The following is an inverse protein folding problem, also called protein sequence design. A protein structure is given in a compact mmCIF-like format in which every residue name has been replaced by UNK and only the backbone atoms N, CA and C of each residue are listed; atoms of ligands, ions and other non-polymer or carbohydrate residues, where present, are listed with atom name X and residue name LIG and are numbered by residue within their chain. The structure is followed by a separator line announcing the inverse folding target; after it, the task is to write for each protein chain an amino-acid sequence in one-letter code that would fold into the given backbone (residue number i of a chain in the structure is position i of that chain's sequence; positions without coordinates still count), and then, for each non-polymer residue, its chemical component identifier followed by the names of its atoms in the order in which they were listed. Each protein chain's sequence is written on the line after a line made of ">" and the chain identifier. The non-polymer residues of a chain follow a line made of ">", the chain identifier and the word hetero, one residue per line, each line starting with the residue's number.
data_IF_193315546843
#
_entry.id   IF_193315546843
#
_cell.length_a   1.000
_cell.length_b   1.000
_cell.length_c   1.000
_cell.angle_alpha   90.00
_cell.angle_beta   90.00
_cell.angle_gamma   90.00
#
_symmetry.space_group_name_H-M   'P 1'
#
loop_
_entity.id
_entity.type
_entity.pdbx_description
1 polymer ?
#
# COMPACT_ATOMS: atom_id res chain seq x y z
N UNK A 1 -17.08 11.40 -20.21
CA UNK A 1 -15.37 11.05 -20.84
C UNK A 1 -14.62 10.24 -19.93
N UNK A 2 -13.76 9.21 -20.55
CA UNK A 2 -12.87 8.09 -19.53
C UNK A 2 -11.66 9.27 -18.72
N UNK A 3 -11.49 8.67 -17.65
CA UNK A 3 -10.59 9.24 -16.76
C UNK A 3 -9.84 8.38 -16.61
N UNK A 4 -8.38 8.78 -16.48
CA UNK A 4 -7.26 7.90 -15.98
C UNK A 4 -5.95 8.39 -15.17
N UNK A 5 -5.34 7.58 -14.38
CA UNK A 5 -3.93 8.83 -13.81
C UNK A 5 -3.45 7.75 -12.76
N UNK A 6 -2.49 8.32 -11.90
CA UNK A 6 -1.97 7.40 -11.03
C UNK A 6 -2.49 8.28 -9.51
N UNK A 7 -2.87 7.08 -8.72
CA UNK A 7 -2.87 7.39 -7.07
C UNK A 7 -2.24 6.50 -6.00
N UNK A 8 -1.54 7.55 -5.44
CA UNK A 8 0.23 7.04 -4.60
C UNK A 8 -0.87 6.89 -3.40
N UNK A 9 -0.62 5.85 -2.52
CA UNK A 9 -0.79 5.25 -1.29
C UNK A 9 0.16 5.54 -0.21
N UNK A 10 -0.33 6.50 0.56
CA UNK A 10 0.54 7.02 1.74
C UNK A 10 -0.21 6.44 3.27
N UNK A 11 0.63 6.24 4.53
CA UNK A 11 0.39 6.48 5.46
C UNK A 11 1.05 5.75 6.64
N UNK A 12 1.40 5.70 7.77
CA UNK A 12 2.30 5.23 8.97
C UNK A 12 2.25 3.59 8.39
N UNK A 13 3.01 3.19 8.95
CA UNK A 13 3.36 1.23 9.10
C UNK A 13 1.87 0.91 9.89
N UNK A 14 1.51 -0.13 8.80
CA UNK A 14 0.12 -0.81 9.64
C UNK A 14 -0.85 -0.35 9.78
N UNK A 15 -1.00 0.76 8.90
CA UNK A 15 -2.16 1.15 8.76
C UNK A 15 -3.47 0.64 7.98
N UNK A 16 -2.66 -0.81 6.90
CA UNK A 16 -3.70 -1.44 6.69
C UNK A 16 -3.22 -0.83 4.75
N UNK A 17 -2.42 -0.13 4.41
CA UNK A 17 -1.95 -0.09 3.09
C UNK A 17 -2.48 -1.01 2.04
N UNK A 18 -1.74 -2.18 2.11
CA UNK A 18 -1.52 -3.09 1.34
C UNK A 18 -2.86 -4.02 1.67
N UNK A 19 -3.21 -4.21 3.00
CA UNK A 19 -5.05 -4.56 2.89
C UNK A 19 -5.39 -3.93 2.07
N UNK A 20 -5.92 -2.85 1.77
CA UNK A 20 -6.69 -2.01 1.30
C UNK A 20 -6.34 -1.74 -0.08
N UNK A 21 -4.94 -2.11 -0.98
CA UNK A 21 -5.19 -2.06 -1.92
C UNK A 21 -5.36 -3.56 -2.88
N UNK A 22 -5.39 -4.26 -2.06
CA UNK A 22 -5.82 -6.00 -2.36
C UNK A 22 -6.81 -5.94 -2.55
N UNK A 23 -7.68 -5.54 -1.73
CA UNK A 23 -9.01 -5.86 -1.62
C UNK A 23 -9.87 -4.49 -2.84
N UNK A 24 -9.06 -3.44 -3.39
CA UNK A 24 -9.76 -2.25 -4.30
C UNK A 24 -9.03 -3.36 -5.52
N UNK A 25 -8.33 -3.83 -5.51
CA UNK A 25 -7.65 -4.47 -6.56
C UNK A 25 -8.66 -6.26 -6.77
N UNK A 26 -9.34 -6.28 -5.83
CA UNK A 26 -9.89 -7.82 -5.38
C UNK A 26 -9.34 -9.05 -5.94
N UNK A 27 -7.63 -8.85 -5.75
CA UNK A 27 -6.42 -9.45 -6.24
C UNK A 27 -5.51 -9.55 -4.86
N UNK A 28 -4.28 -10.72 -4.22
CA UNK A 28 -3.84 -10.09 -3.62
C UNK A 28 -2.57 -10.65 -4.51
N UNK A 29 -2.13 -8.92 -4.28
CA UNK A 29 -0.55 -8.35 -5.31
C UNK A 29 0.51 -7.30 -4.19
N UNK A 30 -0.28 -7.18 -3.14
CA UNK A 30 0.81 -6.65 -2.25
C UNK A 30 0.86 -7.17 -0.94
N UNK A 31 1.52 -7.61 -0.58
CA UNK A 31 1.87 -8.46 1.15
C UNK A 31 1.70 -7.93 1.78
N UNK A 32 1.04 -8.57 2.96
CA UNK A 32 0.26 -8.10 4.10
C UNK A 32 1.05 -8.65 5.31
N UNK A 33 2.09 -7.60 6.29
CA UNK A 33 2.56 -8.40 7.29
C UNK A 33 2.37 -6.83 8.27
N UNK A 34 2.24 -8.11 9.64
CA UNK A 34 2.35 -6.53 11.27
C UNK A 34 3.63 -5.74 11.09
N UNK A 35 4.49 -6.48 10.52
CA UNK A 35 5.80 -6.33 11.35
C UNK A 35 6.27 -4.83 9.75
N UNK A 36 6.84 -3.60 10.64
CA UNK A 36 6.89 -2.90 9.87
C UNK A 36 8.08 -2.61 8.54
N UNK A 37 8.14 -2.08 7.57
CA UNK A 37 8.57 -2.27 6.16
C UNK A 37 8.37 -3.23 6.04
N UNK A 38 6.80 -3.70 5.06
CA UNK A 38 6.53 -4.84 4.84
C UNK A 38 6.58 -4.40 2.72
N UNK A 39 6.57 -3.50 2.74
CA UNK A 39 6.33 -2.94 1.22
C UNK A 39 7.93 -2.46 0.99
N UNK A 40 8.68 -3.00 0.20
CA UNK A 40 10.13 -2.67 0.02
C UNK A 40 10.50 -2.20 -1.23
N UNK A 41 9.38 -2.17 -2.39
CA UNK A 41 9.79 -1.94 -3.43
C UNK A 41 8.41 -1.55 -4.17
N UNK A 42 8.75 -0.37 -5.16
CA UNK A 42 7.36 0.43 -5.63
C UNK A 42 6.51 -0.72 -6.10
N UNK A 43 4.96 -1.04 -6.06
CA UNK A 43 4.33 -1.74 -7.06
C UNK A 43 3.23 -0.98 -7.33
N UNK A 44 3.13 -1.09 -8.96
CA UNK A 44 1.86 -0.36 -9.73
C UNK A 44 1.12 -1.76 -9.83
N UNK A 45 -0.59 -1.04 -9.48
CA UNK A 45 -1.47 -2.26 -9.53
C UNK A 45 -2.25 -1.35 -10.39
N UNK A 46 -2.98 -2.00 -11.68
CA UNK A 46 -4.13 -1.16 -12.62
C UNK A 46 -5.20 -1.80 -12.16
N UNK A 47 -6.24 -0.66 -12.03
CA UNK A 47 -7.61 -1.45 -11.84
C UNK A 47 -7.96 -0.35 -13.17
N UNK A 48 -8.43 -0.95 -13.95
CA UNK A 48 -9.37 -1.01 -15.35
C UNK A 48 -11.06 -0.96 -15.10
N UNK A 49 -11.84 0.12 -15.02
CA UNK A 49 -13.29 -0.37 -14.94
C UNK A 49 -13.84 0.53 -16.29
N UNK A 50 -14.75 0.45 -16.88
CA UNK A 50 -15.41 1.10 -18.34
C UNK A 50 -15.50 2.50 -17.99
N UNK A 51 -15.55 3.39 -16.96
CA UNK A 51 -15.14 4.59 -17.41
C UNK A 51 -13.70 5.40 -16.76
N UNK A 52 -13.12 4.67 -15.80
CA UNK A 52 -11.78 4.75 -15.47
C UNK A 52 -10.68 3.82 -15.50
N UNK A 53 -9.53 4.47 -15.21
CA UNK A 53 -8.41 3.74 -15.06
C UNK A 53 -7.51 4.13 -13.59
N UNK A 54 -7.25 3.15 -12.89
CA UNK A 54 -6.49 3.70 -11.86
C UNK A 54 -5.37 3.30 -11.39
N UNK A 55 -4.27 3.86 -11.65
CA UNK A 55 -2.83 3.45 -11.50
C UNK A 55 -2.68 3.14 -9.97
N UNK A 56 -2.55 2.71 -8.83
CA UNK A 56 -2.11 2.70 -8.02
C UNK A 56 -0.57 2.48 -7.74
N UNK A 57 -0.06 3.39 -7.00
CA UNK A 57 1.46 2.78 -6.13
C UNK A 57 1.63 3.04 -5.35
N UNK A 58 2.30 1.95 -5.09
CA UNK A 58 1.77 1.53 -3.24
C UNK A 58 3.52 1.93 -2.98
N UNK A 59 3.47 2.69 -2.04
CA UNK A 59 4.84 3.72 -1.47
C UNK A 59 5.20 2.81 -0.04
N UNK A 60 6.62 2.56 0.36
CA UNK A 60 7.16 2.57 1.63
C UNK A 60 6.04 3.42 2.45
N UNK A 61 5.70 3.05 4.17
CA UNK A 61 5.25 3.90 4.76
C UNK A 61 5.97 5.09 5.34
N UNK A 62 5.39 5.78 5.14
CA UNK A 62 6.14 7.16 5.69
C UNK A 62 5.92 7.24 6.98
N UNK A 63 6.79 8.01 7.58
CA UNK A 63 7.43 8.15 9.03
C UNK A 63 8.30 9.10 9.20
N UNK A 64 7.89 10.11 10.51
CA UNK A 64 9.45 10.74 10.99
C UNK A 64 10.75 10.11 11.14
N UNK A 65 11.62 10.74 9.92
CA UNK A 65 12.63 10.43 9.85
C UNK A 65 13.35 10.49 11.40
N UNK A 66 14.65 9.11 11.62
CA UNK A 66 15.47 9.26 12.67
C UNK A 66 16.76 8.99 12.35
N UNK A 67 17.27 8.87 11.13
CA UNK A 67 18.35 8.71 10.62
C UNK A 67 18.58 9.39 9.44
N UNK A 68 19.60 9.48 8.58
CA UNK A 68 19.50 9.57 7.18
C UNK A 68 19.06 8.87 5.99
N UNK A 69 19.03 7.51 6.77
CA UNK A 69 18.25 6.52 5.17
C UNK A 69 16.59 6.52 5.83
N UNK A 70 15.88 7.02 7.14
CA UNK A 70 14.71 7.96 7.07
C UNK A 70 14.65 9.22 5.91
N UNK A 71 15.38 9.64 5.81
CA UNK A 71 15.55 11.25 5.57
C UNK A 71 15.16 11.13 3.76
N UNK A 72 16.13 10.15 2.97
CA UNK A 72 16.57 9.47 1.71
C UNK A 72 14.88 8.92 1.24
N UNK A 73 14.40 8.13 2.58
CA UNK A 73 13.15 7.27 1.73
C UNK A 73 12.09 8.25 1.81
N UNK A 74 11.91 8.80 2.93
CA UNK A 74 10.59 10.54 2.96
C UNK A 74 11.06 11.23 1.53
N UNK A 75 12.23 10.99 1.43
CA UNK A 75 13.02 12.36 0.27
C UNK A 75 11.71 11.35 -1.15
N UNK A 76 12.28 10.34 -1.68
CA UNK A 76 11.64 8.98 -2.60
C UNK A 76 10.23 8.95 -2.56
N UNK A 77 9.53 9.06 -1.02
CA UNK A 77 8.08 9.41 -1.36
C UNK A 77 7.24 10.26 -1.68
N UNK A 78 8.21 11.66 -1.28
CA UNK A 78 7.46 13.05 -1.81
C UNK A 78 7.89 13.02 -3.17
N UNK A 79 8.91 12.71 -4.00
CA UNK A 79 9.18 12.59 -4.97
C UNK A 79 8.14 11.91 -6.19
N UNK A 80 7.74 10.71 -5.24
CA UNK A 80 6.75 9.84 -5.73
C UNK A 80 5.19 10.54 -5.81
N UNK A 81 5.30 11.48 -4.34
CA UNK A 81 3.66 11.94 -4.41
C UNK A 81 3.91 13.23 -5.45
N UNK A 82 4.58 14.15 -5.85
CA UNK A 82 4.43 14.89 -7.00
C UNK A 82 4.44 14.81 -8.06
N UNK A 83 4.38 12.94 -8.68
CA UNK A 83 4.33 12.38 -9.65
C UNK A 83 2.79 11.71 -10.49
N UNK A 84 2.05 11.54 -9.10
CA UNK A 84 0.61 11.27 -9.03
C UNK A 84 -0.48 12.39 -8.77
N UNK A 85 -1.39 11.74 -9.74
CA UNK A 85 -2.64 12.94 -9.79
C UNK A 85 -3.27 12.85 -8.61
N UNK A 86 -3.68 11.66 -7.86
CA UNK A 86 -4.64 12.17 -6.36
C UNK A 86 -3.36 11.14 -5.51
N UNK A 87 -3.97 11.30 -4.06
CA UNK A 87 -3.42 10.92 -2.86
C UNK A 87 -4.31 10.26 -1.77
N UNK A 88 -3.89 9.27 -1.85
CA UNK A 88 -4.96 8.10 -1.10
C UNK A 88 -4.25 7.96 0.47
N UNK A 89 -4.53 8.90 1.49
CA UNK A 89 -3.75 8.92 3.15
C UNK A 89 -4.79 8.11 3.78
N UNK A 90 -4.10 7.13 4.17
CA UNK A 90 -5.03 6.15 4.82
C UNK A 90 -3.84 6.07 6.60
N UNK A 91 -5.08 6.20 7.52
CA UNK A 91 -5.35 7.17 9.01
C UNK A 91 -6.03 5.50 9.77
N UNK A 92 -5.04 4.88 10.76
CA UNK A 92 -5.87 3.76 11.82
C UNK A 92 -7.16 4.63 12.55
N UNK A 93 -8.26 4.27 12.55
CA UNK A 93 -9.27 4.40 13.29
C UNK A 93 -9.27 4.11 14.59
N UNK A 94 -8.97 3.10 15.15
CA UNK A 94 -8.47 2.35 15.94
C UNK A 94 -7.36 3.17 16.82
N UNK A 95 -6.69 4.04 16.89
CA UNK A 95 -5.71 4.84 17.22
C UNK A 95 -5.57 6.00 17.36
N UNK A 96 -5.45 6.77 18.36
CA UNK A 96 -5.35 8.20 18.25
C UNK A 96 -4.19 8.92 16.98
N UNK A 97 -5.11 9.64 16.42
CA UNK A 97 -4.63 10.05 15.19
C UNK A 97 -3.67 11.48 16.05
N UNK A 98 -2.27 11.19 15.86
CA UNK A 98 -1.07 11.95 16.49
C UNK A 98 0.03 12.16 15.47
N UNK A 99 1.12 12.56 16.34
CA UNK A 99 2.55 13.42 15.19
C UNK A 99 2.69 12.83 14.43
N UNK A 100 2.57 11.15 14.30
CA UNK A 100 2.68 10.88 13.34
C UNK A 100 2.11 10.57 11.62
N UNK A 101 0.80 11.32 12.30
CA UNK A 101 0.04 11.26 11.20
C UNK A 101 -0.25 13.12 10.57
N UNK A 102 -0.32 13.68 11.95
CA UNK A 102 -0.07 15.54 11.62
C UNK A 102 0.85 15.36 10.65
N UNK A 103 2.38 14.62 10.58
CA UNK A 103 3.69 15.04 9.70
C UNK A 103 3.21 14.57 8.41
N UNK A 104 2.19 13.50 8.62
CA UNK A 104 2.30 13.39 6.71
C UNK A 104 0.95 13.99 6.08
N UNK A 105 0.23 14.04 6.97
CA UNK A 105 -0.71 15.27 6.55
C UNK A 105 -0.23 17.35 6.06
N UNK A 106 1.17 17.27 6.89
CA UNK A 106 1.87 18.34 7.03
C UNK A 106 2.74 18.18 5.30
N UNK A 107 2.92 17.26 5.19
CA UNK A 107 4.27 16.89 3.96
C UNK A 107 3.14 16.68 2.98
N UNK A 108 1.65 16.87 2.91
CA UNK A 108 0.80 16.46 1.62
C UNK A 108 0.52 17.99 1.77
N UNK A 109 -0.13 18.93 2.42
CA UNK A 109 -0.31 20.37 2.21
C UNK A 109 1.10 21.20 1.86
N UNK A 110 1.81 20.63 1.67
CA UNK A 110 2.95 20.94 0.89
C UNK A 110 2.84 20.91 -1.16
N UNK A 111 2.00 19.87 -1.45
CA UNK A 111 1.68 19.41 -2.72
C UNK A 111 0.76 19.37 -3.24
N UNK A 112 0.53 20.54 -4.45
CA UNK A 112 -0.93 20.51 -5.10
C UNK A 112 -1.70 19.64 -6.00
N UNK A 113 -1.28 18.13 -5.17
CA UNK A 113 -1.90 16.70 -5.35
C UNK A 113 -3.04 16.71 -4.57
N UNK A 114 -4.19 16.36 -5.02
CA UNK A 114 -5.42 16.47 -4.30
C UNK A 114 -5.74 15.02 -3.44
N UNK A 115 -6.08 14.91 -2.36
CA UNK A 115 -5.36 13.94 -1.34
C UNK A 115 -7.06 13.55 -0.75
N UNK A 116 -7.42 12.29 -0.41
CA UNK A 116 -8.35 11.72 0.06
C UNK A 116 -8.32 10.97 1.31
N UNK A 117 -8.61 11.00 2.49
CA UNK A 117 -8.23 10.61 3.53
C UNK A 117 -9.32 9.12 3.72
N UNK A 118 -8.41 8.32 4.11
CA UNK A 118 -9.15 6.69 4.22
C UNK A 118 -8.76 6.74 5.93
N UNK A 119 -10.26 6.41 6.61
CA UNK A 119 -10.17 6.31 8.15
C UNK A 119 -10.65 4.43 7.97
N UNK A 120 -9.70 3.69 8.14
CA UNK A 120 -9.61 1.95 7.98
C UNK A 120 -9.95 1.42 9.31
N UNK A 121 -9.80 0.30 9.16
CA UNK A 121 -10.33 -0.43 10.50
C UNK A 121 -11.91 -0.12 11.14
N UNK A 122 -12.37 0.37 10.37
CA UNK A 122 -13.71 0.64 10.85
C UNK A 122 -15.08 -0.98 11.73
N UNK A 123 -14.34 -2.17 10.86
CA UNK A 123 -14.89 -2.97 11.90
C UNK A 123 -14.38 -3.44 13.35
N UNK A 124 -13.68 -2.55 13.78
CA UNK A 124 -12.89 -2.85 15.38
C UNK A 124 -13.49 -1.37 15.84
N UNK A 125 -14.76 -0.62 15.74
CA UNK A 125 -15.30 0.55 15.98
C UNK A 125 -16.39 0.51 16.13
N UNK A 126 -17.35 1.26 17.20
CA UNK A 126 -18.72 1.39 16.70
C UNK A 126 -19.08 3.23 16.23
N UNK A 127 -20.22 3.18 15.63
CA UNK A 127 -20.57 4.56 14.92
C UNK A 127 -19.82 5.76 15.26
N UNK A 128 -20.37 5.66 16.78
CA UNK A 128 -20.10 6.90 17.63
C UNK A 128 -18.29 7.28 17.64
N UNK A 129 -17.51 6.49 17.35
CA UNK A 129 -16.07 6.32 17.48
C UNK A 129 -16.05 6.47 15.87
N UNK A 130 -16.39 6.51 15.38
CA UNK A 130 -16.29 6.14 13.93
C UNK A 130 -16.26 8.08 13.36
N UNK A 131 -17.55 8.49 13.70
CA UNK A 131 -17.65 9.78 13.78
C UNK A 131 -16.86 10.90 13.95
N UNK A 132 -16.61 10.44 15.35
CA UNK A 132 -15.62 11.05 16.40
C UNK A 132 -14.24 11.18 15.65
N UNK A 133 -13.52 10.14 15.28
CA UNK A 133 -12.06 9.90 14.30
C UNK A 133 -12.47 10.67 13.01
N UNK A 134 -13.83 10.85 12.22
CA UNK A 134 -13.71 11.36 10.86
C UNK A 134 -13.30 12.35 11.30
N UNK A 135 -14.27 13.57 12.25
CA UNK A 135 -14.05 14.36 12.85
C UNK A 135 -12.49 15.28 12.90
N UNK A 136 -12.12 14.39 13.58
CA UNK A 136 -10.68 14.40 13.89
C UNK A 136 -9.72 14.15 12.84
N UNK A 137 -9.80 13.55 11.81
CA UNK A 137 -9.33 13.34 10.50
C UNK A 137 -9.58 14.42 9.50
N UNK A 138 -10.93 15.02 9.45
CA UNK A 138 -11.17 16.31 8.95
C UNK A 138 -10.32 17.48 8.92
N UNK A 139 -9.93 17.59 10.35
CA UNK A 139 -9.13 18.92 10.69
C UNK A 139 -7.46 18.30 10.34
N UNK A 140 -7.00 17.42 10.23
CA UNK A 140 -5.72 17.43 9.53
C UNK A 140 -5.38 18.01 8.32
N UNK A 141 -6.06 17.82 7.21
CA UNK A 141 -5.78 18.64 6.07
C UNK A 141 -6.87 19.44 5.06
N UNK A 142 -6.57 19.68 3.93
CA UNK A 142 -7.50 19.95 2.84
C UNK A 142 -7.49 18.83 2.08
N UNK A 143 -8.67 17.82 2.38
CA UNK A 143 -8.94 16.59 1.59
C UNK A 143 -10.78 16.71 1.09
N UNK A 144 -10.71 15.90 -0.22
CA UNK A 144 -11.14 16.17 -1.12
C UNK A 144 -12.59 15.32 -0.05
N UNK A 145 -12.00 14.13 0.85
CA UNK A 145 -13.15 13.56 1.59
C UNK A 145 -12.25 13.04 2.71
N UNK A 146 -13.44 12.62 4.08
CA UNK A 146 -12.91 11.49 4.55
C UNK A 146 -13.57 10.18 4.34
N UNK A 147 -13.50 9.31 4.13
CA UNK A 147 -14.08 7.74 3.60
C UNK A 147 -13.27 7.07 4.70
N UNK A 148 -14.82 6.69 5.86
CA UNK A 148 -14.89 5.22 6.76
C UNK A 148 -14.71 3.73 6.04
N UNK A 149 -13.76 3.54 6.13
CA UNK A 149 -13.97 2.00 5.38
C UNK A 149 -13.12 1.12 6.14
N UNK A 150 -13.46 -0.26 6.08
CA UNK A 150 -12.84 -1.74 6.72
C UNK A 150 -12.10 -2.39 5.56
N UNK A 151 -10.88 -2.12 5.69
CA UNK A 151 -9.78 -2.46 4.15
C UNK A 151 -9.94 -3.91 4.48
N UNK A 152 -10.28 -4.65 5.60
CA UNK A 152 -9.88 -6.08 6.28
C UNK A 152 -11.73 -6.59 6.03
N UNK A 153 -12.80 -6.19 5.99
CA UNK A 153 -13.99 -6.88 5.14
C UNK A 153 -14.81 -6.65 3.57
N UNK A 154 -14.15 -5.29 3.61
CA UNK A 154 -14.24 -4.63 1.92
C UNK A 154 -15.53 -3.66 2.06
N UNK A 155 -16.00 -3.03 3.75
CA UNK A 155 -16.82 -2.28 3.80
C UNK A 155 -16.34 -1.32 3.24
N UNK A 156 -17.03 0.02 2.44
CA UNK A 156 -17.03 1.20 2.16
C UNK A 156 -16.30 1.47 1.15
N UNK A 157 -15.12 0.53 0.52
CA UNK A 157 -13.76 0.40 0.15
C UNK A 157 -14.19 1.49 -1.44
N UNK A 158 -15.47 0.75 -2.35
CA UNK A 158 -15.47 1.02 -2.98
C UNK A 158 -16.14 2.95 -3.29
N UNK A 159 -16.18 3.01 -2.12
CA UNK A 159 -16.33 5.01 -1.93
C UNK A 159 -15.20 5.68 -2.36
N UNK A 160 -13.94 4.65 -1.86
CA UNK A 160 -12.59 5.37 -1.65
C UNK A 160 -12.51 5.17 -3.65
N UNK A 161 -12.72 4.18 -4.60
CA UNK A 161 -12.37 3.80 -5.72
C UNK A 161 -13.39 5.61 -6.55
N UNK A 162 -14.63 5.84 -6.11
CA UNK A 162 -15.08 6.81 -6.68
C UNK A 162 -14.67 7.94 -6.21
N UNK A 163 -14.27 8.26 -5.55
CA UNK A 163 -13.61 9.85 -5.20
C UNK A 163 -12.52 9.82 -5.67
N UNK A 164 -11.50 8.53 -5.63
CA UNK A 164 -10.21 8.71 -6.47
C UNK A 164 -10.50 9.34 -8.01
N UNK A 165 -11.68 8.63 -8.48
CA UNK A 165 -11.99 9.01 -9.90
C UNK A 165 -12.45 10.29 -10.08
N UNK A 166 -13.03 10.77 -9.09
CA UNK A 166 -13.62 11.99 -9.37
C UNK A 166 -12.45 12.87 -9.53
N UNK A 167 -10.94 12.97 -8.67
CA UNK A 167 -9.85 13.33 -9.24
C UNK A 167 -9.27 13.21 -10.05
N UNK A 168 -9.20 11.95 -10.56
CA UNK A 168 -8.47 11.94 -11.69
C UNK A 168 -8.77 12.65 -13.10
N UNK A 169 -7.58 13.06 -13.58
CA UNK A 169 -7.78 13.85 -14.78
C UNK A 169 -8.77 12.92 -16.12
N UNK A 170 -9.00 13.70 -17.44
CA UNK A 170 -9.53 12.77 -18.54
C UNK A 170 -8.55 12.49 -19.13
N UNK A 171 -8.43 10.73 -19.45
CA UNK A 171 -7.08 10.75 -20.13
C UNK A 171 -7.72 9.26 -20.79
N UNK A 172 -6.84 8.87 -22.00
CA UNK A 172 -6.84 7.69 -22.51
C UNK A 172 -6.36 6.63 -21.16
N UNK A 173 -6.58 5.08 -21.86
CA UNK A 173 -6.12 4.08 -21.23
C UNK A 173 -4.09 3.90 -21.35
N UNK A 174 -3.64 4.04 -19.68
CA UNK A 174 -2.57 3.91 -20.01
C UNK A 174 -1.50 2.25 -20.13
N UNK A 175 -2.57 1.27 -19.70
CA UNK A 175 -2.66 -0.28 -19.42
C UNK A 175 -3.60 -0.99 -20.82
N UNK A 176 -3.07 -2.43 -21.11
CA UNK A 176 -4.24 -2.80 -21.66
C UNK A 176 -5.10 -3.20 -20.79
N UNK A 177 -6.39 -3.44 -21.22
CA UNK A 177 -7.62 -3.94 -20.03
C UNK A 177 -7.55 -5.33 -19.30
N UNK A 178 -6.35 -6.23 -19.53
CA UNK A 178 -5.99 -7.94 -18.88
C UNK A 178 -4.81 -7.51 -17.94
N UNK A 179 -4.40 -6.21 -17.80
CA UNK A 179 -2.91 -5.75 -17.13
C UNK A 179 -3.20 -5.51 -15.96
N UNK A 180 -2.85 -6.00 -14.89
CA UNK A 180 -3.48 -5.65 -13.41
C UNK A 180 -2.33 -5.32 -12.88
N UNK A 181 -0.75 -5.84 -13.21
CA UNK A 181 -0.06 -4.86 -12.44
C UNK A 181 1.52 -4.88 -13.63
N UNK A 182 2.38 -3.97 -13.20
CA UNK A 182 3.26 -3.98 -14.12
C UNK A 182 5.00 -4.66 -13.71
N UNK A 183 4.56 -5.64 -12.72
CA UNK A 183 5.52 -6.35 -12.35
C UNK A 183 5.35 -7.86 -12.81
N UNK A 184 6.38 -8.45 -13.19
CA UNK A 184 6.66 -9.92 -13.32
C UNK A 184 6.01 -10.97 -12.25
N UNK A 185 5.75 -11.71 -13.00
CA UNK A 185 4.55 -12.94 -12.40
C UNK A 185 5.90 -13.59 -11.14
N UNK A 186 6.77 -13.77 -11.76
CA UNK A 186 8.01 -14.22 -10.67
C UNK A 186 8.89 -13.03 -9.61
N UNK A 187 8.15 -12.23 -9.31
CA UNK A 187 8.21 -11.10 -8.37
C UNK A 187 6.69 -10.92 -7.58
N UNK A 188 5.91 -11.19 -8.42
CA UNK A 188 4.68 -11.78 -7.60
C UNK A 188 4.76 -13.06 -6.46
N UNK A 189 4.98 -13.78 -7.06
CA UNK A 189 4.90 -14.97 -6.52
C UNK A 189 6.67 -14.92 -5.32
N UNK A 190 7.29 -14.48 -5.73
CA UNK A 190 8.40 -14.61 -4.45
C UNK A 190 8.21 -13.44 -3.44
N UNK A 191 6.67 -12.38 -3.94
CA UNK A 191 6.10 -11.49 -2.33
C UNK A 191 5.49 -12.57 -1.74
N UNK A 192 4.84 -13.16 -2.28
CA UNK A 192 3.34 -14.44 -1.51
C UNK A 192 4.30 -15.03 -0.87
N UNK A 193 5.60 -15.65 -1.19
CA UNK A 193 6.37 -16.44 -0.61
C UNK A 193 7.22 -16.37 0.52
N UNK A 194 7.70 -14.59 0.38
CA UNK A 194 8.42 -14.08 1.56
C UNK A 194 6.96 -13.31 2.58
N UNK A 195 6.41 -13.49 1.98
CA UNK A 195 4.42 -12.93 3.18
C UNK A 195 4.50 -14.00 4.14
N UNK A 196 4.50 -15.44 3.49
CA UNK A 196 4.76 -16.84 4.61
C UNK A 196 5.44 -16.59 5.03
N UNK A 197 6.44 -16.71 4.90
CA UNK A 197 8.15 -16.66 5.37
C UNK A 197 7.67 -15.74 6.78
N UNK A 198 7.74 -14.42 6.74
CA UNK A 198 7.34 -13.29 7.71
C UNK A 198 6.21 -13.55 8.65
N UNK A 199 5.18 -14.34 8.18
CA UNK A 199 4.23 -14.93 9.35
C UNK A 199 4.92 -16.17 9.85
N UNK A 200 5.40 -16.74 9.16
CA UNK A 200 5.83 -18.30 10.17
C UNK A 200 7.34 -18.28 10.78
N UNK A 201 7.93 -16.92 10.50
CA UNK A 201 9.59 -16.38 11.26
C UNK A 201 8.81 -15.67 12.34
N UNK A 202 9.79 -15.93 13.33
CA UNK A 202 10.12 -14.84 14.92
C UNK A 202 11.05 -13.85 14.45
N UNK A 203 11.39 -13.17 15.95
CA UNK A 203 12.58 -12.32 16.01
C UNK A 203 13.34 -11.65 14.46
N UNK A 204 14.76 -11.55 14.64
CA UNK A 204 15.33 -11.16 13.53
C UNK A 204 15.47 -11.74 11.69
N UNK A 205 14.96 -12.84 12.20
CA UNK A 205 14.63 -13.73 10.90
C UNK A 205 13.59 -12.75 9.78
N UNK A 206 12.93 -12.09 10.55
CA UNK A 206 12.07 -11.40 8.78
C UNK A 206 12.55 -10.18 8.35
N UNK A 207 13.56 -9.40 9.11
CA UNK A 207 14.26 -8.83 8.59
C UNK A 207 15.45 -8.77 7.58
N UNK A 208 16.09 -10.70 7.58
CA UNK A 208 16.43 -10.68 6.92
C UNK A 208 16.70 -11.23 5.67
N UNK A 209 15.54 -11.42 5.72
CA UNK A 209 15.01 -12.74 4.52
C UNK A 209 14.57 -12.24 3.08
N UNK A 210 15.78 -13.04 2.21
CA UNK A 210 15.24 -12.39 0.56
C UNK A 210 14.67 -13.79 0.05
N UNK A 211 13.81 -13.61 -0.87
CA UNK A 211 13.69 -14.72 -2.09
C UNK A 211 13.22 -14.49 -3.07
N UNK A 212 14.04 -15.51 -4.01
CA UNK A 212 14.03 -15.47 -5.45
C UNK A 212 13.70 -16.46 -6.20
N UNK A 213 12.65 -16.41 -6.90
CA UNK A 213 12.36 -17.37 -8.23
C UNK A 213 13.53 -17.03 -9.49
N UNK A 214 13.76 -18.57 -9.37
CA UNK A 214 14.98 -18.76 -9.95
C UNK A 214 13.97 -19.32 -11.85
N UNK A 215 12.74 -20.43 -11.32
CA UNK A 215 12.07 -20.30 -12.51
C UNK A 215 10.24 -20.78 -12.30
N UNK A 216 9.54 -20.55 -13.06
CA UNK A 216 8.13 -20.82 -12.91
C UNK A 216 8.18 -21.73 -14.69
N UNK A 217 7.76 -22.88 -14.79
CA UNK A 217 7.70 -24.14 -15.40
C UNK A 217 5.84 -24.38 -15.81
N UNK A 218 5.07 -24.20 -16.56
CA UNK A 218 3.85 -24.92 -16.59
C UNK A 218 3.62 -26.15 -17.32
N UNK A 219 3.34 -27.08 -16.88
CA UNK A 219 3.47 -28.29 -17.69
C UNK A 219 2.31 -28.87 -18.45
N UNK A 220 2.43 -29.12 -19.63
CA UNK A 220 1.53 -29.18 -21.07
C UNK A 220 0.96 -29.85 -20.35
N UNK A 221 1.14 -31.15 -19.38
CA UNK A 221 0.44 -32.74 -19.61
C UNK A 221 -0.68 -32.24 -18.49
N UNK A 222 -0.52 -31.67 -17.59
CA UNK A 222 -0.99 -31.24 -16.26
C UNK A 222 -1.34 -29.55 -16.40
N UNK A 223 -2.70 -29.63 -15.72
CA UNK A 223 -2.91 -28.10 -15.13
C UNK A 223 -1.86 -27.36 -13.80
N UNK A 224 -0.86 -27.35 -13.96
CA UNK A 224 0.23 -27.60 -12.94
C UNK A 224 1.29 -26.53 -13.28
N UNK A 225 1.63 -25.86 -12.49
CA UNK A 225 2.76 -24.87 -12.54
C UNK A 225 3.92 -25.30 -11.39
N UNK A 226 5.23 -25.56 -11.85
CA UNK A 226 6.18 -25.82 -11.24
C UNK A 226 6.95 -24.25 -11.03
N UNK A 227 7.03 -24.28 -9.36
CA UNK A 227 7.89 -23.03 -9.68
C UNK A 227 9.34 -23.39 -8.38
N UNK A 228 10.20 -23.12 -9.03
CA UNK A 228 11.76 -23.02 -8.42
C UNK A 228 12.04 -21.96 -7.67
N UNK A 229 12.51 -21.87 -6.20
CA UNK A 229 12.59 -20.47 -5.43
C UNK A 229 13.55 -21.07 -4.32
N UNK A 230 14.74 -20.11 -4.62
CA UNK A 230 15.63 -19.74 -3.20
C UNK A 230 15.42 -18.76 -2.07
N UNK A 231 15.19 -18.89 -0.93
CA UNK A 231 14.87 -18.18 0.15
C UNK A 231 16.05 -17.89 0.86
N UNK A 232 16.58 -16.93 1.06
CA UNK A 232 17.55 -16.65 1.41
C UNK A 232 17.91 -16.09 3.00
N UNK A 233 18.05 -16.75 3.98
CA UNK A 233 18.04 -15.93 5.45
C UNK A 233 19.87 -15.01 5.55
N UNK A 234 19.99 -14.24 5.63
CA UNK A 234 21.13 -13.22 6.71
C UNK A 234 21.52 -13.15 7.67
N UNK A 235 22.17 -13.77 8.75
CA UNK A 235 22.90 -14.15 9.93
C UNK A 235 23.59 -12.65 10.06
N UNK A 236 23.10 -11.99 11.36
CA UNK A 236 24.64 -11.41 11.89
C UNK A 236 24.89 -11.90 13.23
N UNK A 237 26.08 -13.05 12.88
CA UNK A 237 26.40 -13.56 14.15
C UNK A 237 26.28 -12.71 15.17
N UNK A 238 25.65 -12.46 16.48
CA UNK A 238 25.76 -12.22 17.57
C UNK A 238 27.18 -12.72 18.23
N UNK A 239 28.48 -11.89 18.25
CA UNK A 239 29.18 -12.18 19.08
C UNK A 239 29.05 -11.94 20.52
N UNK A 240 29.15 -13.01 21.51
CA UNK A 240 28.72 -12.79 22.66
C UNK A 240 30.28 -11.85 23.36
N UNK A 241 29.86 -10.67 24.12
CA UNK A 241 31.17 -10.44 24.36
C UNK A 241 31.85 -11.24 25.42
N UNK A 242 33.21 -11.73 25.19
CA UNK A 242 34.26 -12.62 26.09
C UNK A 242 34.41 -11.80 27.53
#
# INVERSE_FOLDING_TARGET
>A
AYRSGFAGIIGRPNVGKSTLLNNLMHRKLAIISEKPQTTRNKIRCVLTRDDAQIIFVDTPGFHKPKNALGERLNRAVRETLSEVDTVVFILDGTKTIGKGDMFIASELAELDTPAVAVLNKIDRLTPDQIEAQAAVAEKLGDFTGVIPVSAKTGENVHAVIESIVETLPEGPKYYPEDVFTDQPAAFIVAELIREKVLQLTREEVPHSVAVVVESIETREDRDLTDIETVISVSYTPLTLPT
#
